data_IF_845618482408
#
_entry.id   IF_845618482408
#
_cell.length_a   1.000
_cell.length_b   1.000
_cell.length_c   1.000
_cell.angle_alpha   90.00
_cell.angle_beta   90.00
_cell.angle_gamma   90.00
#
_symmetry.space_group_name_H-M   'P 1'
#
loop_
_entity.id
_entity.type
_entity.pdbx_description
1 polymer ?
#
# COMPACT_ATOMS: atom_id res chain seq x y z
N UNK A 1 16.70 -15.79 1.50
CA UNK A 1 15.99 -17.07 2.82
C UNK A 1 15.14 -16.19 3.69
N UNK A 2 13.85 -17.19 3.60
CA UNK A 2 13.03 -16.64 4.79
C UNK A 2 13.10 -17.69 5.86
N UNK A 3 12.47 -17.26 7.00
CA UNK A 3 12.47 -18.12 8.43
C UNK A 3 11.19 -17.59 8.64
N UNK A 4 10.42 -18.34 9.49
CA UNK A 4 8.97 -18.13 9.66
C UNK A 4 9.07 -18.55 11.24
N UNK A 5 8.51 -17.45 12.34
CA UNK A 5 8.45 -17.50 13.69
C UNK A 5 7.16 -17.57 13.73
N UNK A 6 6.24 -19.17 14.97
CA UNK A 6 5.00 -18.45 15.03
C UNK A 6 5.07 -19.49 16.69
N UNK A 7 3.98 -19.59 17.52
CA UNK A 7 3.74 -20.18 19.10
C UNK A 7 3.28 -21.47 18.59
N UNK A 8 2.52 -21.57 17.20
CA UNK A 8 2.12 -22.91 16.92
C UNK A 8 2.66 -23.48 16.05
N UNK A 9 3.08 -24.56 16.44
CA UNK A 9 4.49 -25.82 16.29
C UNK A 9 3.35 -26.61 14.72
N UNK A 10 2.42 -26.95 14.74
CA UNK A 10 1.37 -27.33 13.55
C UNK A 10 1.68 -26.32 12.77
N UNK A 11 1.71 -25.06 12.97
CA UNK A 11 1.41 -24.00 11.91
C UNK A 11 3.24 -23.69 11.10
N UNK A 12 4.16 -23.93 11.74
CA UNK A 12 5.30 -23.69 11.47
C UNK A 12 5.48 -24.94 10.40
N UNK A 13 5.27 -26.04 11.25
CA UNK A 13 5.78 -27.55 10.27
C UNK A 13 4.90 -27.17 8.79
N UNK A 14 3.57 -27.26 8.89
CA UNK A 14 2.87 -26.80 7.58
C UNK A 14 3.57 -26.04 6.60
N UNK A 15 3.74 -25.02 7.10
CA UNK A 15 4.34 -23.93 6.22
C UNK A 15 5.87 -24.24 5.81
N UNK A 16 6.46 -25.13 6.86
CA UNK A 16 8.10 -25.42 5.90
C UNK A 16 8.11 -26.57 5.14
N UNK A 17 6.91 -27.51 5.57
CA UNK A 17 6.51 -28.58 4.42
C UNK A 17 6.08 -27.93 2.90
N UNK A 18 5.44 -26.75 2.90
CA UNK A 18 4.72 -26.82 1.77
C UNK A 18 5.61 -25.22 1.25
N UNK A 19 6.08 -24.54 1.94
CA UNK A 19 7.39 -23.71 0.90
C UNK A 19 8.92 -24.06 1.70
N UNK A 20 9.66 -23.43 0.84
CA UNK A 20 11.43 -23.70 1.23
C UNK A 20 11.49 -22.21 2.26
N UNK A 21 10.95 -22.35 3.33
CA UNK A 21 11.01 -21.78 4.16
C UNK A 21 11.55 -22.68 5.43
N UNK A 22 12.42 -21.70 6.90
CA UNK A 22 12.62 -21.91 7.96
C UNK A 22 11.86 -21.81 8.90
N UNK A 23 11.37 -22.51 9.79
CA UNK A 23 10.49 -22.55 11.10
C UNK A 23 11.26 -22.59 12.38
N UNK A 24 10.88 -21.46 13.33
CA UNK A 24 11.26 -21.30 14.51
C UNK A 24 9.43 -21.37 15.53
N UNK A 25 9.74 -22.02 16.11
CA UNK A 25 8.37 -22.35 17.26
C UNK A 25 8.95 -21.32 18.36
N UNK A 26 8.01 -20.45 18.43
CA UNK A 26 8.26 -19.63 19.75
C UNK A 26 7.23 -18.28 19.92
N UNK A 27 7.92 -17.08 21.04
CA UNK A 27 7.30 -15.85 20.79
C UNK A 27 8.46 -14.99 20.04
N UNK A 28 7.81 -14.72 19.27
CA UNK A 28 8.32 -13.12 17.96
C UNK A 28 8.87 -12.24 18.84
N UNK A 29 8.94 -12.09 20.06
CA UNK A 29 9.05 -11.12 20.71
C UNK A 29 10.09 -11.22 21.58
N UNK A 30 10.42 -12.86 21.90
CA UNK A 30 11.75 -12.76 22.62
C UNK A 30 13.04 -12.66 21.69
N UNK A 31 13.93 -12.52 22.70
CA UNK A 31 15.08 -12.38 22.33
C UNK A 31 15.60 -13.46 21.48
N UNK A 32 15.76 -14.41 22.34
CA UNK A 32 16.36 -15.98 22.36
C UNK A 32 15.30 -16.52 20.77
N UNK A 33 14.09 -17.04 20.77
CA UNK A 33 13.65 -16.64 19.64
C UNK A 33 14.27 -16.19 18.13
N UNK A 34 14.44 -14.68 18.58
CA UNK A 34 14.70 -13.91 16.98
C UNK A 34 16.06 -14.37 17.01
N UNK A 35 17.02 -14.37 18.08
CA UNK A 35 18.43 -15.27 17.26
C UNK A 35 18.79 -16.02 16.94
N UNK A 36 17.51 -17.29 17.48
CA UNK A 36 17.45 -18.48 16.56
C UNK A 36 17.15 -18.57 15.53
N UNK A 37 16.08 -17.80 14.83
CA UNK A 37 15.87 -17.91 13.96
C UNK A 37 16.75 -16.94 13.18
N UNK A 38 17.82 -16.29 13.17
CA UNK A 38 18.90 -15.31 12.48
C UNK A 38 18.87 -13.67 12.15
N UNK A 39 18.16 -13.35 13.23
CA UNK A 39 18.10 -11.69 13.43
C UNK A 39 19.26 -10.78 13.10
N UNK A 40 20.63 -10.98 13.19
CA UNK A 40 21.58 -10.60 13.28
C UNK A 40 22.22 -10.87 12.08
N UNK A 41 21.69 -11.32 10.60
CA UNK A 41 21.71 -11.34 9.47
C UNK A 41 20.70 -11.33 8.79
N UNK A 42 19.08 -10.57 8.90
CA UNK A 42 17.68 -10.14 8.70
C UNK A 42 18.16 -9.14 7.79
N UNK A 43 17.85 -8.71 7.01
CA UNK A 43 17.41 -7.45 5.89
C UNK A 43 15.67 -7.01 6.50
N UNK A 44 15.00 -7.68 6.67
CA UNK A 44 13.51 -7.43 6.66
C UNK A 44 12.94 -8.85 7.67
N UNK A 45 12.42 -7.85 8.92
CA UNK A 45 11.60 -8.08 10.07
C UNK A 45 9.87 -7.40 9.70
N UNK A 46 9.29 -8.23 9.68
CA UNK A 46 7.76 -8.24 9.52
C UNK A 46 7.00 -8.51 10.34
N UNK A 47 6.61 -8.36 11.32
CA UNK A 47 5.47 -8.48 12.81
C UNK A 47 4.25 -8.53 12.09
N UNK A 48 3.03 -9.52 11.93
CA UNK A 48 1.50 -10.09 11.39
C UNK A 48 1.08 -10.63 12.35
N UNK A 49 1.22 -10.59 13.71
CA UNK A 49 0.49 -11.21 14.33
C UNK A 49 -1.06 -10.99 15.14
N UNK A 50 -1.64 -11.24 15.66
CA UNK A 50 -3.07 -11.30 15.73
C UNK A 50 -2.99 -9.54 16.75
N UNK A 51 -1.94 -9.50 17.38
CA UNK A 51 -2.08 -8.16 18.36
C UNK A 51 -1.09 -7.30 18.11
N UNK A 52 -1.07 -6.03 18.32
CA UNK A 52 -0.42 -4.89 17.47
C UNK A 52 0.41 -4.27 18.64
N UNK A 53 -0.11 -4.45 19.78
CA UNK A 53 1.40 -4.20 21.00
C UNK A 53 2.19 -5.70 20.45
N UNK A 54 2.02 -6.62 20.24
CA UNK A 54 3.13 -7.62 20.07
C UNK A 54 3.76 -7.26 19.06
N UNK A 55 3.24 -6.96 17.92
CA UNK A 55 3.79 -6.39 16.51
C UNK A 55 4.98 -5.42 16.83
N UNK A 56 4.35 -4.33 17.20
CA UNK A 56 5.20 -3.19 18.10
C UNK A 56 6.40 -3.85 18.84
N UNK A 57 5.95 -4.84 19.47
CA UNK A 57 6.97 -5.00 20.54
C UNK A 57 7.98 -6.21 19.87
N UNK A 58 7.65 -7.09 18.77
CA UNK A 58 8.55 -7.76 18.12
C UNK A 58 9.53 -7.05 17.23
N UNK A 59 9.20 -6.28 16.59
CA UNK A 59 9.65 -5.06 15.28
C UNK A 59 10.85 -4.36 16.55
N UNK A 60 10.38 -3.81 17.23
CA UNK A 60 11.30 -3.20 18.24
C UNK A 60 12.51 -3.84 18.90
N UNK A 61 12.60 -5.04 19.47
CA UNK A 61 13.20 -6.32 19.55
C UNK A 61 14.04 -6.23 18.49
N UNK A 62 13.67 -6.87 17.38
CA UNK A 62 14.31 -7.28 16.19
C UNK A 62 15.01 -6.10 15.49
N UNK A 63 14.71 -4.80 15.50
CA UNK A 63 15.30 -3.27 15.32
C UNK A 63 16.54 -3.03 16.24
N UNK A 64 16.49 -3.53 17.37
CA UNK A 64 17.49 -3.61 18.69
C UNK A 64 18.57 -4.78 18.50
N UNK A 65 18.06 -5.38 17.99
CA UNK A 65 19.30 -6.73 17.63
C UNK A 65 19.78 -6.71 16.26
N UNK A 66 18.82 -6.84 15.37
CA UNK A 66 19.58 -7.09 14.03
C UNK A 66 19.77 -5.78 13.03
N UNK A 67 19.20 -4.23 13.77
CA UNK A 67 19.43 -3.50 12.58
C UNK A 67 18.81 -3.62 11.63
N UNK A 68 18.00 -4.37 11.38
CA UNK A 68 17.30 -4.62 10.31
C UNK A 68 16.02 -3.52 9.89
N UNK A 69 15.80 -3.44 8.38
CA UNK A 69 14.17 -2.86 8.43
C UNK A 69 13.06 -3.31 8.52
N UNK A 70 12.05 -2.89 10.12
CA UNK A 70 11.08 -3.44 10.26
C UNK A 70 10.25 -2.77 10.05
N UNK A 71 8.55 -4.15 9.64
CA UNK A 71 7.29 -3.68 9.70
C UNK A 71 6.72 -4.52 10.09
N UNK A 72 5.73 -3.65 11.36
CA UNK A 72 4.45 -4.08 11.99
C UNK A 72 3.13 -3.66 11.45
N UNK A 73 2.22 -4.44 11.18
CA UNK A 73 0.93 -4.42 11.38
C UNK A 73 0.33 -4.24 12.41
N UNK A 74 -0.29 -2.92 12.18
CA UNK A 74 -1.38 -2.62 13.62
C UNK A 74 -2.49 -1.91 12.79
N UNK A 75 -3.47 -2.10 13.62
CA UNK A 75 -4.54 -2.12 12.83
C UNK A 75 -5.67 -1.01 13.76
N UNK A 76 -5.23 -0.94 14.67
CA UNK A 76 -6.20 0.02 15.47
C UNK A 76 -6.12 1.41 15.58
N UNK A 77 -7.43 2.07 15.63
CA UNK A 77 -7.10 3.16 15.44
C UNK A 77 -6.67 4.55 16.63
N UNK A 78 -6.66 3.68 17.56
CA UNK A 78 -5.71 4.79 18.92
C UNK A 78 -4.38 5.21 17.95
N UNK A 79 -3.59 3.98 17.65
CA UNK A 79 -2.15 3.83 17.31
C UNK A 79 -2.40 4.89 15.97
N UNK A 80 -3.29 4.68 15.35
CA UNK A 80 -3.16 5.11 13.64
C UNK A 80 -2.65 7.09 13.97
N UNK A 81 -3.73 7.66 15.25
CA UNK A 81 -3.56 9.43 14.84
C UNK A 81 -1.70 9.20 15.49
N UNK A 82 -1.14 8.82 16.05
CA UNK A 82 0.04 8.88 16.68
C UNK A 82 1.52 8.05 15.53
N UNK A 83 0.92 7.05 14.83
CA UNK A 83 1.92 6.39 13.96
C UNK A 83 2.80 6.54 13.56
N UNK A 84 3.21 8.07 13.27
CA UNK A 84 4.24 8.82 12.66
C UNK A 84 5.16 9.05 14.03
N UNK A 85 4.98 9.32 15.47
CA UNK A 85 5.64 8.83 16.13
C UNK A 85 6.07 7.88 16.36
N UNK A 86 5.13 6.90 16.96
CA UNK A 86 5.92 5.35 17.05
C UNK A 86 6.53 4.60 16.04
N UNK A 87 6.24 5.03 15.05
CA UNK A 87 7.50 4.96 13.86
C UNK A 87 8.62 5.48 14.03
N UNK A 88 9.08 6.67 14.61
CA UNK A 88 10.07 7.18 14.54
C UNK A 88 10.70 6.78 15.84
N UNK A 89 9.96 7.08 17.04
CA UNK A 89 10.59 6.36 18.48
C UNK A 89 11.42 4.70 18.55
N UNK A 90 9.68 4.01 18.00
CA UNK A 90 10.41 2.53 18.00
C UNK A 90 11.23 2.29 16.79
N UNK A 91 11.30 3.11 15.96
CA UNK A 91 12.64 3.08 14.73
C UNK A 91 12.14 2.38 14.07
N UNK A 92 10.70 2.03 13.74
CA UNK A 92 10.67 0.94 12.35
C UNK A 92 10.63 1.90 11.26
N UNK A 93 10.87 0.88 10.09
CA UNK A 93 10.44 1.54 8.97
C UNK A 93 9.16 1.58 8.45
N UNK A 94 8.51 0.99 8.19
CA UNK A 94 7.26 0.54 8.30
C UNK A 94 5.83 0.51 9.19
N UNK A 95 4.77 1.26 9.12
CA UNK A 95 3.74 0.71 9.61
C UNK A 95 2.73 0.54 9.11
N UNK A 96 2.17 -0.63 8.97
CA UNK A 96 1.17 -0.86 8.00
C UNK A 96 -0.62 -1.26 8.81
N UNK A 97 -1.06 -1.13 7.81
CA UNK A 97 -2.74 -1.32 8.24
C UNK A 97 -3.65 -1.81 7.11
N UNK A 98 -3.26 -3.16 6.84
CA UNK A 98 -4.17 -4.00 5.33
C UNK A 98 -5.92 -3.41 5.28
N UNK A 99 -6.32 -3.39 6.43
CA UNK A 99 -7.77 -2.95 6.53
C UNK A 99 -8.07 -2.02 6.08
N UNK A 100 -7.38 -0.67 6.48
CA UNK A 100 -7.79 0.40 6.53
C UNK A 100 -7.21 0.44 4.89
N UNK A 101 -6.66 0.33 4.39
CA UNK A 101 -5.95 0.40 2.87
C UNK A 101 -6.97 -0.38 1.76
N UNK A 102 -7.50 -1.28 2.65
CA UNK A 102 -8.46 -2.31 1.39
C UNK A 102 -9.94 -1.25 1.92
N UNK A 103 -10.16 -0.48 2.82
CA UNK A 103 -11.68 0.09 3.04
C UNK A 103 -11.21 1.57 1.62
N UNK A 104 -10.14 2.08 2.29
CA UNK A 104 -9.82 3.27 1.49
C UNK A 104 -9.77 2.66 -0.43
N UNK A 105 -9.55 1.66 -0.82
CA UNK A 105 -9.66 0.94 -2.04
C UNK A 105 -11.33 0.87 -2.30
N UNK A 106 -12.00 0.20 -1.48
CA UNK A 106 -13.48 -0.25 -1.64
C UNK A 106 -14.20 1.28 -1.79
N UNK A 107 -13.83 2.39 -0.62
CA UNK A 107 -14.44 3.83 -0.97
C UNK A 107 -14.04 4.42 -2.47
N UNK A 108 -12.71 4.22 -2.52
CA UNK A 108 -11.96 4.71 -4.39
C UNK A 108 -13.07 4.38 -5.10
N UNK A 109 -13.46 3.07 -5.26
CA UNK A 109 -14.45 2.17 -6.61
C UNK A 109 -15.74 2.76 -6.39
N UNK A 110 -16.33 2.82 -5.16
CA UNK A 110 -17.96 3.18 -4.63
C UNK A 110 -17.95 5.08 -5.10
N UNK A 111 -16.57 5.80 -5.24
CA UNK A 111 -16.73 7.29 -5.41
C UNK A 111 -16.68 7.34 -6.99
N UNK A 112 -15.64 6.90 -7.30
CA UNK A 112 -14.95 6.64 -9.09
C UNK A 112 -15.21 5.85 -9.42
N UNK A 113 -16.63 5.12 -9.87
CA UNK A 113 -16.93 3.74 -9.90
C UNK A 113 -15.93 3.62 -12.11
N UNK A 114 -16.24 4.37 -12.07
CA UNK A 114 -15.76 5.09 -13.62
C UNK A 114 -14.40 4.98 -14.08
N UNK A 115 -13.19 5.46 -13.16
CA UNK A 115 -11.80 5.48 -12.66
C UNK A 115 -11.39 4.00 -12.95
N UNK A 116 -10.65 3.82 -14.01
CA UNK A 116 -9.40 2.48 -14.29
C UNK A 116 -8.26 2.86 -13.05
N UNK A 117 -7.75 3.94 -12.57
CA UNK A 117 -6.80 3.27 -12.08
C UNK A 117 -6.65 5.85 -11.29
N UNK A 118 -6.18 5.84 -10.11
CA UNK A 118 -6.39 6.46 -9.34
C UNK A 118 -4.81 7.06 -8.80
N UNK A 119 -4.29 7.90 -9.13
CA UNK A 119 -2.80 7.59 -8.12
C UNK A 119 -2.91 9.05 -7.34
N UNK A 120 -2.48 9.40 -5.93
CA UNK A 120 -2.23 10.10 -5.01
C UNK A 120 -0.94 10.47 -4.96
N UNK A 121 -0.64 12.01 -5.06
CA UNK A 121 0.54 12.33 -4.99
C UNK A 121 0.32 13.74 -3.76
N UNK A 122 1.53 14.25 -3.73
CA UNK A 122 1.80 14.96 -2.34
C UNK A 122 0.62 15.16 -1.15
N UNK A 123 1.13 14.27 -0.59
CA UNK A 123 0.31 13.70 0.60
C UNK A 123 -1.61 13.91 0.37
N UNK A 124 -1.73 13.90 -1.31
CA UNK A 124 -3.02 13.58 -1.21
C UNK A 124 -3.67 15.22 -1.52
N UNK A 125 -3.11 15.86 -2.08
CA UNK A 125 -3.28 17.40 -2.36
C UNK A 125 -3.97 17.26 -4.05
N UNK A 126 -2.91 16.55 -4.55
CA UNK A 126 -3.01 16.01 -5.93
C UNK A 126 -3.54 14.81 -6.07
N UNK A 127 -4.17 14.35 -7.46
CA UNK A 127 -5.03 13.23 -7.86
C UNK A 127 -4.53 12.93 -8.99
N UNK A 128 -4.05 11.66 -10.26
CA UNK A 128 -4.04 11.33 -10.99
C UNK A 128 -5.00 10.38 -11.14
N UNK A 129 -6.35 10.56 -11.94
CA UNK A 129 -7.18 9.56 -12.74
C UNK A 129 -6.92 9.58 -14.14
N UNK A 130 -6.81 8.10 -13.96
CA UNK A 130 -6.90 7.59 -15.61
C UNK A 130 -8.41 6.76 -15.50
N UNK A 131 -8.96 7.22 -16.66
CA UNK A 131 -10.54 7.00 -16.96
C UNK A 131 -10.97 6.53 -18.16
N UNK A 132 -11.78 6.02 -18.74
CA UNK A 132 -12.74 5.91 -19.96
C UNK A 132 -13.45 7.04 -20.42
N UNK A 133 -13.58 7.52 -21.60
CA UNK A 133 -14.90 8.68 -22.10
C UNK A 133 -15.98 7.46 -22.23
N UNK A 134 -16.86 7.36 -21.45
CA UNK A 134 -18.13 6.44 -22.08
C UNK A 134 -19.06 7.05 -23.07
N UNK A 135 -19.62 6.28 -24.10
CA UNK A 135 -20.40 6.82 -24.84
C UNK A 135 -21.55 7.47 -24.08
N UNK A 136 -22.04 8.86 -25.26
CA UNK A 136 -22.85 10.12 -24.33
C UNK A 136 -22.04 10.41 -23.35
N UNK A 137 -20.80 10.79 -22.90
CA UNK A 137 -20.32 11.35 -22.11
C UNK A 137 -20.26 13.20 -22.81
N UNK A 138 -20.40 14.17 -21.43
CA UNK A 138 -20.55 15.70 -21.60
C UNK A 138 -18.90 15.59 -22.82
N UNK A 139 -17.78 15.07 -22.28
CA UNK A 139 -16.34 14.86 -22.83
C UNK A 139 -16.06 14.42 -23.94
N UNK A 140 -17.21 13.68 -24.61
CA UNK A 140 -17.51 13.16 -26.08
C UNK A 140 -17.56 14.54 -27.51
N UNK A 141 -16.35 14.59 -27.88
CA UNK A 141 -16.23 15.28 -29.15
C UNK A 141 -16.18 17.16 -28.53
N UNK A 142 -16.02 16.96 -27.34
CA UNK A 142 -15.77 18.27 -26.60
C UNK A 142 -13.94 18.56 -26.61
N UNK A 143 -13.60 20.21 -27.60
CA UNK A 143 -12.07 20.43 -27.20
C UNK A 143 -11.82 20.68 -25.69
N UNK A 144 -10.20 20.42 -25.66
CA UNK A 144 -9.82 20.66 -24.31
C UNK A 144 -9.80 21.81 -24.00
N UNK A 145 -9.58 22.73 -24.89
CA UNK A 145 -9.92 24.68 -24.27
C UNK A 145 -11.12 24.54 -23.45
N UNK A 146 -12.29 23.76 -24.15
CA UNK A 146 -13.21 23.80 -23.54
C UNK A 146 -13.37 23.52 -21.87
N UNK A 147 -12.87 22.77 -21.80
CA UNK A 147 -13.03 22.06 -20.34
C UNK A 147 -13.39 22.47 -18.75
N UNK A 148 -12.70 23.70 -18.78
CA UNK A 148 -13.36 25.24 -18.17
C UNK A 148 -14.61 25.10 -17.72
N UNK A 149 -15.65 25.23 -19.08
CA UNK A 149 -16.87 25.03 -18.38
C UNK A 149 -17.73 23.66 -17.76
N UNK A 150 -16.61 23.21 -17.94
CA UNK A 150 -17.34 21.54 -17.09
C UNK A 150 -16.51 21.52 -15.56
N UNK A 151 -15.36 21.96 -15.48
CA UNK A 151 -14.32 22.10 -14.40
C UNK A 151 -13.26 22.65 -14.55
N UNK A 152 -13.05 23.75 -14.02
CA UNK A 152 -12.01 24.43 -13.76
C UNK A 152 -10.71 23.83 -12.97
N UNK A 153 -10.46 22.93 -12.02
CA UNK A 153 -9.42 22.36 -11.33
C UNK A 153 -8.94 20.73 -11.86
N UNK A 154 -9.39 20.85 -13.31
CA UNK A 154 -8.69 19.41 -13.79
C UNK A 154 -7.61 19.72 -14.93
N UNK A 155 -6.81 19.00 -15.09
CA UNK A 155 -5.81 19.28 -16.19
C UNK A 155 -6.19 17.54 -17.24
N UNK A 156 -6.08 17.63 -18.61
CA UNK A 156 -5.88 16.84 -18.99
C UNK A 156 -4.51 16.41 -19.05
N UNK A 157 -3.48 15.45 -19.08
CA UNK A 157 -2.03 15.34 -19.50
C UNK A 157 -1.62 14.63 -19.93
N UNK A 158 -2.51 13.49 -20.83
CA UNK A 158 -2.39 12.42 -21.28
C UNK A 158 -3.74 11.74 -22.00
N UNK A 159 -3.87 11.68 -23.41
CA UNK A 159 -4.70 10.98 -24.21
C UNK A 159 -4.74 9.26 -24.48
N UNK A 160 -4.71 8.32 -23.87
CA UNK A 160 -4.72 7.21 -24.80
C UNK A 160 -6.37 6.63 -25.87
N UNK A 161 -5.84 7.14 -27.58
CA UNK A 161 -6.69 6.40 -28.45
C UNK A 161 -5.68 5.33 -29.26
N UNK A 162 -6.98 4.71 -29.51
CA UNK A 162 -6.34 3.13 -30.13
C UNK A 162 -5.13 2.92 -29.49
N UNK A 163 -4.62 2.94 -28.80
CA UNK A 163 -3.20 1.97 -28.54
C UNK A 163 -2.49 3.06 -28.52
N UNK A 164 -2.62 4.74 -29.05
CA UNK A 164 -1.66 5.37 -29.19
C UNK A 164 -1.71 6.36 -27.83
N UNK A 165 -0.76 6.93 -26.84
CA UNK A 165 -0.42 8.08 -26.26
C UNK A 165 -0.29 9.48 -27.18
N UNK A 166 -1.52 10.46 -26.86
CA UNK A 166 -0.86 11.55 -27.32
C UNK A 166 -0.89 12.72 -25.92
N UNK A 167 -0.05 13.33 -25.85
CA UNK A 167 0.19 14.77 -25.16
C UNK A 167 -0.88 16.09 -25.63
N UNK A 168 -1.78 16.31 -25.26
CA UNK A 168 -2.84 16.69 -25.89
C UNK A 168 -2.49 18.48 -25.86
N UNK A 169 -3.21 19.06 -26.69
CA UNK A 169 -3.41 20.56 -26.29
C UNK A 169 -4.30 20.92 -26.51
N UNK A 170 -4.71 22.43 -25.89
CA UNK A 170 -6.43 23.01 -26.06
C UNK A 170 -7.27 22.91 -27.44
N UNK A 171 -6.87 22.46 -28.37
CA UNK A 171 -7.62 22.26 -29.22
C UNK A 171 -7.95 20.80 -29.76
N UNK A 172 -7.64 20.02 -29.05
CA UNK A 172 -7.62 18.58 -29.10
C UNK A 172 -9.39 18.27 -28.36
N UNK A 173 -9.78 17.36 -29.66
CA UNK A 173 -10.90 17.07 -29.20
C UNK A 173 -10.76 15.34 -28.65
N UNK A 174 -11.63 15.17 -27.21
CA UNK A 174 -11.92 14.07 -26.68
C UNK A 174 -12.65 13.15 -27.61
N UNK A 175 -12.62 12.43 -27.36
CA UNK A 175 -13.71 11.13 -28.08
C UNK A 175 -14.40 9.98 -27.15
N UNK A 176 -15.55 9.55 -27.52
CA UNK A 176 -15.56 8.28 -27.10
C UNK A 176 -14.58 7.08 -26.91
N UNK A 177 -14.39 6.48 -26.05
CA UNK A 177 -13.52 5.17 -25.89
C UNK A 177 -12.12 5.95 -25.85
N UNK A 178 -11.56 7.40 -25.42
CA UNK A 178 -10.14 8.25 -24.96
C UNK A 178 -10.25 7.47 -23.82
N UNK A 179 -9.24 6.71 -22.97
CA UNK A 179 -8.55 7.33 -22.13
C UNK A 179 -7.59 8.02 -21.55
#
# INVERSE_FOLDING_TARGET
DITIIDMNADKVQSLSSAYDVMGVVGNGASFSVQQEAGIDKTDLFIAVTESDELNLLCCTVAKKVGNCAAIARVRNPDYTKDINYLRNKLGLTFIINPELEASREIARILYLPTALQVNSFAHGQARLIKFKIPAGNILDNMAIMNLKEVSSEVLICAVERDGELHIPSGTFTLKEGDI
#
